data_IF_182124558681
#
_entry.id   IF_182124558681
#
_cell.length_a   1.000
_cell.length_b   1.000
_cell.length_c   1.000
_cell.angle_alpha   90.00
_cell.angle_beta   90.00
_cell.angle_gamma   90.00
#
_symmetry.space_group_name_H-M   'P 1'
#
loop_
_entity.id
_entity.type
_entity.pdbx_description
1 polymer ?
#
# COMPACT_ATOMS: atom_id res chain seq x y z
N UNK A 1 15.81 -3.97 -21.62
CA UNK A 1 16.40 -4.37 -20.21
C UNK A 1 16.53 -5.81 -19.61
N UNK A 2 17.51 -6.11 -19.21
CA UNK A 2 17.43 -7.75 -18.17
C UNK A 2 17.05 -6.93 -16.85
N UNK A 3 15.92 -7.41 -16.12
CA UNK A 3 15.03 -7.13 -14.89
C UNK A 3 15.33 -8.21 -14.44
N UNK A 4 15.23 -8.17 -13.00
CA UNK A 4 15.35 -9.08 -12.23
C UNK A 4 14.34 -9.43 -10.63
N UNK A 5 13.64 -10.10 -10.77
CA UNK A 5 12.37 -9.88 -10.15
C UNK A 5 12.90 -10.59 -8.46
N UNK A 6 12.56 -10.32 -7.67
CA UNK A 6 12.68 -10.49 -6.10
C UNK A 6 11.21 -10.41 -5.47
N UNK A 7 11.20 -11.18 -4.69
CA UNK A 7 9.66 -12.06 -4.38
C UNK A 7 10.11 -12.78 -3.13
N UNK A 8 8.87 -13.33 -2.81
CA UNK A 8 8.95 -14.14 -1.35
C UNK A 8 7.57 -15.11 -1.99
N UNK A 9 7.89 -16.21 -1.88
CA UNK A 9 6.49 -17.05 -2.82
C UNK A 9 6.48 -17.92 -1.26
N UNK A 10 4.84 -17.82 -1.23
CA UNK A 10 3.70 -18.57 0.31
C UNK A 10 3.98 -19.75 0.06
N UNK A 11 4.06 -20.23 -0.82
CA UNK A 11 4.16 -21.79 -1.04
C UNK A 11 5.77 -22.35 -0.45
N UNK A 12 6.63 -21.84 -0.79
CA UNK A 12 8.07 -22.12 0.02
C UNK A 12 7.92 -22.15 1.31
N UNK A 13 7.55 -20.63 1.64
CA UNK A 13 7.66 -20.81 3.29
C UNK A 13 6.37 -21.34 4.14
N UNK A 14 5.07 -22.04 3.49
CA UNK A 14 4.43 -23.15 3.75
C UNK A 14 5.13 -24.63 3.85
N UNK A 15 5.52 -25.02 3.14
CA UNK A 15 6.53 -25.81 3.04
C UNK A 15 7.47 -26.11 4.19
N UNK A 16 8.58 -25.09 4.37
CA UNK A 16 9.41 -24.76 5.62
C UNK A 16 8.51 -24.83 6.81
N UNK A 17 7.43 -24.89 7.04
CA UNK A 17 6.24 -25.34 7.88
C UNK A 17 5.55 -23.91 8.47
N UNK A 18 6.10 -22.61 8.10
CA UNK A 18 5.53 -21.71 8.56
C UNK A 18 3.60 -21.50 8.22
N UNK A 19 3.41 -20.60 9.29
CA UNK A 19 1.26 -20.70 8.77
C UNK A 19 1.04 -19.84 8.02
N UNK A 20 -0.01 -20.24 7.71
CA UNK A 20 -0.97 -18.92 6.45
C UNK A 20 -0.73 -17.65 7.42
N UNK A 21 -0.75 -17.02 8.24
CA UNK A 21 -1.23 -15.88 8.76
C UNK A 21 0.41 -15.77 8.97
N UNK A 22 1.75 -16.21 8.74
CA UNK A 22 2.59 -15.27 8.72
C UNK A 22 3.05 -15.35 7.48
N UNK A 23 2.79 -16.15 6.34
CA UNK A 23 2.56 -15.93 4.92
C UNK A 23 1.83 -15.09 4.35
N UNK A 24 0.92 -14.62 4.91
CA UNK A 24 0.00 -14.07 4.09
C UNK A 24 0.01 -13.11 3.14
N UNK A 25 1.03 -12.36 3.65
CA UNK A 25 1.87 -11.28 3.06
C UNK A 25 2.42 -11.24 1.43
N UNK A 26 3.23 -12.47 1.48
CA UNK A 26 3.91 -13.27 0.60
C UNK A 26 2.94 -13.34 -0.81
N UNK A 27 3.94 -13.46 -1.74
CA UNK A 27 2.88 -13.20 -3.47
C UNK A 27 2.77 -15.29 -4.12
N UNK A 28 1.68 -15.47 -4.50
CA UNK A 28 1.62 -16.34 -5.45
C UNK A 28 2.33 -16.59 -6.97
N UNK A 29 2.72 -17.31 -7.17
CA UNK A 29 3.10 -17.71 -8.62
C UNK A 29 2.29 -17.42 -9.31
N UNK A 30 1.41 -16.61 -9.68
CA UNK A 30 -0.02 -16.35 -10.41
C UNK A 30 0.54 -14.54 -10.33
N UNK A 31 1.28 -13.79 -9.25
CA UNK A 31 1.65 -12.76 -9.39
C UNK A 31 2.99 -12.63 -10.11
N UNK A 32 3.99 -13.69 -10.17
CA UNK A 32 5.64 -13.77 -10.48
C UNK A 32 5.05 -13.99 -12.17
N UNK A 33 4.30 -14.56 -12.37
CA UNK A 33 4.04 -14.81 -13.81
C UNK A 33 3.03 -13.58 -14.61
N UNK A 34 2.21 -12.91 -13.78
CA UNK A 34 1.94 -11.67 -14.28
C UNK A 34 2.59 -10.38 -14.50
N UNK A 35 3.85 -10.17 -13.59
CA UNK A 35 5.25 -9.67 -13.77
C UNK A 35 5.74 -9.55 -15.11
N UNK A 36 6.27 -11.10 -14.95
CA UNK A 36 6.66 -11.50 -16.41
C UNK A 36 6.27 -11.13 -18.05
N UNK A 37 4.85 -11.58 -17.51
CA UNK A 37 4.44 -11.35 -18.94
C UNK A 37 3.99 -9.70 -19.32
N UNK A 38 3.66 -9.02 -18.11
CA UNK A 38 3.75 -7.59 -18.22
C UNK A 38 4.79 -6.81 -18.62
N UNK A 39 6.39 -7.47 -18.28
CA UNK A 39 7.74 -6.66 -18.42
C UNK A 39 8.00 -7.21 -19.67
N UNK A 40 7.53 -8.40 -20.09
CA UNK A 40 7.93 -9.08 -21.20
C UNK A 40 7.27 -8.42 -22.16
N UNK A 41 6.14 -7.77 -22.28
CA UNK A 41 5.06 -7.30 -23.12
C UNK A 41 5.26 -5.98 -23.52
N UNK A 42 6.40 -5.61 -21.84
CA UNK A 42 7.18 -3.87 -22.27
C UNK A 42 8.24 -3.94 -22.91
N UNK A 43 8.84 -5.67 -23.60
CA UNK A 43 9.74 -5.38 -24.49
C UNK A 43 11.18 -5.74 -23.75
N UNK A 44 10.64 -6.09 -22.09
CA UNK A 44 11.98 -6.72 -21.23
C UNK A 44 12.40 -8.36 -20.98
N UNK A 45 13.84 -8.58 -20.39
CA UNK A 45 13.68 -10.15 -20.17
C UNK A 45 14.18 -10.03 -18.79
N UNK A 46 13.27 -10.85 -18.30
CA UNK A 46 13.13 -11.29 -16.98
C UNK A 46 13.72 -12.45 -16.46
N UNK A 47 14.01 -12.24 -15.61
CA UNK A 47 15.36 -13.14 -14.22
C UNK A 47 14.24 -13.15 -13.17
N UNK A 48 13.82 -14.54 -13.00
CA UNK A 48 13.35 -15.19 -11.28
C UNK A 48 14.51 -14.75 -10.65
N UNK A 49 14.75 -14.17 -9.47
CA UNK A 49 15.88 -14.20 -8.21
C UNK A 49 15.51 -15.32 -7.20
N UNK A 50 14.33 -14.59 -6.94
CA UNK A 50 13.70 -15.39 -5.40
C UNK A 50 13.82 -14.15 -4.31
N UNK A 51 14.11 -14.89 -3.12
CA UNK A 51 14.05 -14.27 -1.82
C UNK A 51 15.20 -13.41 -1.55
N UNK A 52 15.31 -12.48 -0.53
CA UNK A 52 16.82 -12.25 -0.35
C UNK A 52 17.69 -12.83 -0.05
N UNK A 53 17.67 -13.98 0.20
CA UNK A 53 18.75 -14.99 0.35
C UNK A 53 19.29 -15.67 -0.78
N UNK A 54 17.75 -15.81 -2.01
CA UNK A 54 18.36 -16.15 -3.26
C UNK A 54 19.33 -15.12 -3.83
N UNK A 55 19.51 -13.93 -3.69
CA UNK A 55 19.50 -12.45 -4.04
C UNK A 55 21.14 -12.54 -3.43
N UNK A 56 21.31 -12.72 -2.39
CA UNK A 56 22.87 -12.46 -1.50
C UNK A 56 22.95 -13.84 -2.55
N UNK A 57 22.87 -14.85 -2.80
CA UNK A 57 23.41 -15.84 -3.21
C UNK A 57 24.09 -15.85 -5.03
N UNK A 58 23.58 -15.01 -5.72
CA UNK A 58 23.60 -14.78 -7.00
C UNK A 58 24.15 -13.40 -7.16
N UNK A 59 24.27 -12.56 -5.80
CA UNK A 59 25.24 -11.54 -5.74
C UNK A 59 26.51 -11.71 -5.72
N UNK A 60 26.59 -12.72 -4.53
CA UNK A 60 28.25 -13.39 -4.58
C UNK A 60 28.78 -14.28 -5.71
N UNK A 61 28.49 -14.49 -6.92
CA UNK A 61 28.61 -15.26 -8.01
C UNK A 61 29.03 -13.93 -9.16
N UNK A 62 28.92 -12.59 -8.46
CA UNK A 62 29.07 -11.92 -9.45
C UNK A 62 27.75 -11.36 -10.64
N UNK A 63 26.49 -12.17 -10.59
CA UNK A 63 25.30 -11.58 -11.37
C UNK A 63 24.77 -10.38 -11.10
N UNK A 64 24.55 -9.80 -12.74
CA UNK A 64 23.72 -8.08 -12.16
C UNK A 64 22.56 -8.07 -13.08
N UNK A 65 22.10 -6.87 -13.48
CA UNK A 65 20.83 -7.09 -13.98
C UNK A 65 20.58 -5.08 -14.08
N UNK A 66 19.87 -4.74 -15.44
CA UNK A 66 20.40 -3.75 -15.68
C UNK A 66 19.14 -3.39 -14.28
N UNK A 67 18.30 -3.61 -14.00
CA UNK A 67 16.74 -3.02 -12.63
C UNK A 67 16.70 -4.05 -12.10
N UNK A 68 16.01 -3.97 -10.79
CA UNK A 68 15.61 -5.24 -10.01
C UNK A 68 14.18 -4.31 -9.78
N UNK A 69 13.03 -5.25 -10.47
CA UNK A 69 11.43 -5.52 -9.79
C UNK A 69 11.88 -6.17 -8.38
N UNK A 70 11.37 -5.15 -7.08
CA UNK A 70 11.24 -5.78 -5.83
C UNK A 70 10.30 -5.80 -5.42
N UNK A 71 9.60 -6.84 -5.26
CA UNK A 71 8.20 -7.39 -4.56
C UNK A 71 8.59 -8.00 -3.09
N UNK A 72 9.55 -8.23 -2.85
CA UNK A 72 9.98 -9.19 -1.79
C UNK A 72 9.51 -8.61 -0.14
N UNK A 73 8.31 -8.64 0.39
CA UNK A 73 8.06 -8.43 1.72
C UNK A 73 9.05 -8.85 2.97
N UNK A 74 9.92 -9.98 2.82
CA UNK A 74 10.79 -10.04 3.83
C UNK A 74 9.74 -10.57 4.95
N UNK A 75 10.74 -11.23 6.24
CA UNK A 75 9.79 -12.38 7.20
C UNK A 75 10.10 -12.01 8.14
N UNK A 76 11.06 -10.97 8.41
CA UNK A 76 11.13 -10.78 10.02
C UNK A 76 11.53 -9.02 10.35
N UNK A 77 11.57 -8.92 11.31
CA UNK A 77 11.51 -7.00 11.74
C UNK A 77 11.18 -5.97 11.02
N UNK A 78 11.27 -4.83 11.79
CA UNK A 78 10.26 -3.55 11.35
C UNK A 78 11.17 -3.12 10.01
N UNK A 79 12.03 -3.48 9.58
CA UNK A 79 12.77 -3.18 8.42
C UNK A 79 12.71 -4.29 7.04
N UNK A 80 11.62 -5.26 7.05
CA UNK A 80 12.05 -6.83 6.85
C UNK A 80 11.97 -6.17 4.58
N UNK A 81 10.75 -5.36 4.74
CA UNK A 81 10.75 -5.16 2.74
C UNK A 81 11.72 -4.08 2.62
N UNK A 82 12.88 -3.57 3.61
CA UNK A 82 13.83 -2.74 3.18
C UNK A 82 14.88 -3.70 2.54
N UNK A 83 15.21 -4.54 3.34
CA UNK A 83 16.77 -5.42 3.72
C UNK A 83 17.10 -5.71 1.56
N UNK A 84 16.14 -6.53 0.76
CA UNK A 84 16.26 -6.38 -0.48
C UNK A 84 16.55 -5.24 -1.25
N UNK A 85 16.19 -4.01 -1.00
CA UNK A 85 16.57 -2.30 -1.60
C UNK A 85 17.97 -2.14 -1.04
N UNK A 86 18.13 -2.23 0.44
CA UNK A 86 19.34 -2.30 1.23
C UNK A 86 20.62 -3.04 0.73
N UNK A 87 20.13 -4.39 0.00
CA UNK A 87 21.23 -5.13 -0.45
C UNK A 87 21.46 -4.53 -2.06
N UNK A 88 20.47 -4.15 -2.71
CA UNK A 88 20.92 -3.37 -3.81
C UNK A 88 21.82 -2.28 -3.59
N UNK A 89 21.66 -1.31 -2.86
CA UNK A 89 21.78 -0.32 -2.86
C UNK A 89 23.65 -0.39 -2.76
N UNK A 90 24.00 -1.32 -1.77
CA UNK A 90 25.09 -1.90 -1.31
C UNK A 90 25.86 -2.48 -2.38
N UNK A 91 25.32 -2.62 -3.76
CA UNK A 91 25.67 -3.50 -5.16
C UNK A 91 25.29 -2.06 -6.26
N UNK A 92 24.74 -0.96 -6.18
CA UNK A 92 25.17 -0.12 -7.11
C UNK A 92 24.05 -0.43 -7.78
N UNK A 93 22.78 -1.50 -7.49
CA UNK A 93 21.51 -2.29 -8.47
C UNK A 93 20.55 -1.32 -8.86
N UNK A 94 19.77 -0.54 -9.93
CA UNK A 94 19.02 0.13 -9.66
C UNK A 94 17.99 -1.05 -9.70
N UNK A 95 16.69 0.20 -8.42
CA UNK A 95 15.53 -0.93 -8.52
C UNK A 95 14.23 -0.25 -8.47
N UNK A 96 13.29 -1.13 -8.55
CA UNK A 96 11.50 -0.43 -8.16
C UNK A 96 11.02 -0.42 -7.38
N UNK A 97 10.68 0.36 -7.21
CA UNK A 97 9.88 1.04 -5.53
C UNK A 97 10.84 2.05 -4.24
N UNK A 98 10.22 2.32 -3.28
CA UNK A 98 10.41 3.07 -2.72
C UNK A 98 12.20 2.26 -1.68
N UNK A 99 12.67 3.51 -1.24
CA UNK A 99 14.28 3.47 -0.52
C UNK A 99 13.90 2.41 0.56
N UNK A 100 14.90 1.99 1.52
CA UNK A 100 15.32 1.51 2.78
C UNK A 100 14.92 1.82 3.73
N UNK A 101 14.86 3.13 4.00
CA UNK A 101 13.96 4.14 4.95
C UNK A 101 13.04 4.45 4.51
N UNK A 102 12.26 4.48 3.77
CA UNK A 102 10.81 4.96 3.52
C UNK A 102 9.72 3.69 3.72
N UNK A 103 10.63 2.29 3.01
CA UNK A 103 9.80 0.93 3.88
C UNK A 103 9.99 0.60 5.02
N UNK A 104 11.11 1.24 5.73
CA UNK A 104 10.93 0.56 7.37
C UNK A 104 10.15 1.93 8.32
N UNK A 105 10.20 2.93 7.43
CA UNK A 105 9.63 4.11 8.07
C UNK A 105 7.99 4.03 7.70
N UNK A 106 7.16 3.20 6.92
CA UNK A 106 5.92 3.27 6.75
C UNK A 106 5.56 1.76 6.80
N UNK A 107 6.34 0.78 7.23
CA UNK A 107 5.64 -0.56 7.74
C UNK A 107 5.56 -0.18 9.28
N UNK A 108 6.20 0.65 9.55
CA UNK A 108 6.19 0.95 11.27
C UNK A 108 5.25 2.15 11.32
N UNK A 109 3.69 1.79 11.51
CA UNK A 109 2.83 2.94 11.63
C UNK A 109 2.33 3.77 12.62
N UNK A 110 2.75 3.70 13.36
CA UNK A 110 3.41 4.66 14.44
C UNK A 110 4.49 5.82 14.37
N UNK A 111 5.32 5.28 13.27
CA UNK A 111 6.35 6.31 13.02
C UNK A 111 6.03 7.08 11.46
N UNK A 112 5.38 6.51 10.82
CA UNK A 112 4.86 6.92 9.33
C UNK A 112 3.70 7.78 9.89
N UNK A 113 3.04 7.52 10.67
CA UNK A 113 2.37 8.91 11.29
C UNK A 113 3.15 10.26 12.22
N UNK A 114 3.62 10.14 12.30
CA UNK A 114 4.63 10.87 13.69
C UNK A 114 4.36 11.46 12.50
N UNK A 115 5.72 11.28 11.22
CA UNK A 115 6.41 12.02 10.21
C UNK A 115 5.15 12.86 9.40
N UNK A 116 4.12 12.31 9.44
CA UNK A 116 2.62 12.72 8.28
C UNK A 116 1.98 13.77 9.47
N UNK A 117 2.51 13.45 10.76
CA UNK A 117 1.55 14.77 12.21
C UNK A 117 2.66 16.27 11.73
N UNK A 118 3.51 15.77 11.55
CA UNK A 118 4.87 16.74 12.10
C UNK A 118 4.78 17.72 10.53
N UNK A 119 4.62 17.06 9.73
CA UNK A 119 4.55 18.21 8.51
C UNK A 119 2.37 18.83 8.36
N UNK A 120 1.78 18.54 9.14
CA UNK A 120 0.40 19.60 9.71
C UNK A 120 -0.75 18.15 8.62
N UNK A 121 -0.39 17.20 8.42
CA UNK A 121 -1.34 16.41 7.73
C UNK A 121 -2.56 15.59 8.88
N UNK A 122 -3.53 15.65 8.57
CA UNK A 122 -4.28 14.76 9.42
C UNK A 122 -4.24 13.05 9.77
N UNK A 123 -4.07 12.77 10.66
CA UNK A 123 -4.07 11.58 11.06
C UNK A 123 -4.97 11.02 12.45
N UNK A 124 -5.67 9.94 12.79
CA UNK A 124 -6.17 9.80 13.98
C UNK A 124 -4.87 9.41 15.07
N UNK A 125 -5.64 10.76 16.27
CA UNK A 125 -4.28 10.40 17.58
C UNK A 125 -4.20 9.22 18.04
N UNK A 126 -3.18 9.33 18.49
CA UNK A 126 -2.75 7.34 18.43
C UNK A 126 -1.53 7.14 19.55
N UNK A 127 -1.52 6.34 20.33
CA UNK A 127 -0.22 5.71 21.30
C UNK A 127 0.11 4.67 21.02
N UNK A 128 1.38 4.30 21.25
CA UNK A 128 2.17 2.95 21.25
C UNK A 128 1.93 2.20 22.60
N UNK A 129 1.58 1.02 22.47
CA UNK A 129 1.58 0.14 23.80
C UNK A 129 3.17 -0.87 23.69
N UNK A 130 3.82 -0.47 23.95
CA UNK A 130 5.04 -1.55 23.80
C UNK A 130 4.75 -2.42 24.86
N UNK A 131 4.98 -1.98 25.77
CA UNK A 131 4.35 -3.23 27.25
C UNK A 131 3.31 -3.11 27.40
N UNK A 132 2.97 -4.08 28.58
CA UNK A 132 1.61 -3.98 29.72
C UNK A 132 1.34 -2.57 30.04
N UNK A 133 2.49 -1.96 31.07
CA UNK A 133 2.67 -0.82 32.00
C UNK A 133 1.78 0.40 30.87
N UNK A 134 2.39 0.43 29.67
CA UNK A 134 2.02 1.61 28.32
C UNK A 134 0.35 1.85 28.50
N UNK A 135 -0.72 0.56 28.59
CA UNK A 135 -1.92 0.98 28.59
C UNK A 135 -2.66 1.74 29.36
N UNK A 136 -2.08 2.04 30.56
CA UNK A 136 -2.29 2.81 31.30
C UNK A 136 -2.30 4.47 31.22
N UNK A 137 -1.57 4.39 29.96
CA UNK A 137 -0.79 6.02 29.97
C UNK A 137 -1.73 6.11 28.72
N UNK A 138 -2.23 5.33 27.81
CA UNK A 138 -3.36 6.02 26.74
C UNK A 138 -4.57 6.53 27.15
N UNK A 139 -4.68 7.71 26.71
CA UNK A 139 -5.43 8.84 27.30
C UNK A 139 -5.59 9.51 26.36
N UNK A 140 -6.40 8.68 25.23
CA UNK A 140 -7.37 9.13 23.92
C UNK A 140 -8.80 8.80 24.21
N UNK A 141 -9.81 9.40 23.67
CA UNK A 141 -11.40 9.15 24.43
C UNK A 141 -11.60 7.83 23.35
N UNK A 142 -12.86 6.72 23.58
CA UNK A 142 -13.31 6.15 23.16
C UNK A 142 -14.35 6.70 22.28
N UNK A 143 -14.35 5.60 21.40
CA UNK A 143 -13.90 4.55 20.90
C UNK A 143 -12.48 4.09 20.12
N UNK A 144 -11.75 3.30 20.57
CA UNK A 144 -10.63 3.44 20.07
C UNK A 144 -10.35 1.93 19.07
N UNK A 145 -9.55 1.95 18.60
CA UNK A 145 -8.53 0.90 17.60
C UNK A 145 -7.13 0.41 17.51
N UNK A 146 -7.65 -0.74 17.88
CA UNK A 146 -6.08 -1.67 18.54
C UNK A 146 -6.13 -2.37 16.99
N UNK A 147 -4.15 -2.29 16.46
CA UNK A 147 -3.56 -3.16 15.49
C UNK A 147 -2.19 -3.22 15.82
N UNK A 148 -1.46 -4.09 15.57
CA UNK A 148 -0.33 -4.54 15.51
C UNK A 148 0.14 -3.10 15.08
N UNK A 149 1.63 -2.49 15.06
CA UNK A 149 2.02 -1.38 14.84
C UNK A 149 3.06 -1.48 13.11
N UNK A 150 2.95 -3.08 12.70
CA UNK A 150 4.06 -3.21 11.84
C UNK A 150 3.15 -4.60 10.79
N UNK A 151 2.11 -4.82 10.63
CA UNK A 151 1.46 -5.53 10.07
C UNK A 151 0.92 -5.17 9.05
N UNK A 152 1.06 -6.45 7.78
CA UNK A 152 0.13 -6.03 6.43
C UNK A 152 -1.13 -6.66 6.67
N UNK A 153 -1.82 -6.79 5.55
CA UNK A 153 -3.10 -7.20 4.85
C UNK A 153 -4.18 -7.69 6.23
N UNK A 154 -4.01 -6.43 6.85
CA UNK A 154 -4.82 -6.60 8.29
C UNK A 154 -5.07 -7.80 8.86
N UNK A 155 -3.47 -8.24 9.19
CA UNK A 155 -3.37 -9.00 10.13
C UNK A 155 -3.41 -8.88 11.66
N UNK A 156 -3.95 -9.38 12.57
CA UNK A 156 -4.36 -8.61 14.15
C UNK A 156 -5.61 -7.92 13.88
N UNK A 157 -5.87 -7.68 12.96
CA UNK A 157 -7.60 -6.76 13.10
C UNK A 157 -8.96 -7.94 12.95
N UNK A 158 -9.80 -7.70 13.64
CA UNK A 158 -10.45 -8.50 14.31
C UNK A 158 -11.82 -7.89 14.73
N UNK A 159 -13.00 -8.18 15.72
CA UNK A 159 -13.94 -7.50 15.67
C UNK A 159 -13.55 -6.75 17.29
N UNK A 160 -12.93 -7.56 17.86
CA UNK A 160 -11.47 -6.84 19.15
C UNK A 160 -11.12 -5.75 18.90
N UNK A 161 -10.71 -5.57 17.74
CA UNK A 161 -9.88 -4.15 17.83
C UNK A 161 -10.48 -2.92 17.76
N UNK A 162 -11.74 -2.94 17.51
CA UNK A 162 -12.65 -1.95 18.23
C UNK A 162 -12.83 -1.75 19.71
N UNK A 163 -12.86 -0.87 20.37
CA UNK A 163 -12.36 -1.17 21.55
C UNK A 163 -13.47 0.36 22.13
N UNK A 164 -14.55 0.10 23.35
CA UNK A 164 -15.02 1.02 23.28
C UNK A 164 -15.05 1.69 25.23
N UNK A 165 -13.92 0.51 25.77
CA UNK A 165 -13.68 0.85 27.35
C UNK A 165 -11.91 0.52 27.50
N UNK A 166 -11.95 1.03 29.13
CA UNK A 166 -10.70 0.71 29.37
C UNK A 166 -10.23 -1.01 30.12
N UNK A 167 -11.49 -1.75 29.95
CA UNK A 167 -11.33 -3.01 29.92
C UNK A 167 -10.83 -4.01 28.99
N UNK A 168 -11.96 -3.20 27.47
CA UNK A 168 -11.13 -4.20 26.39
C UNK A 168 -10.15 -3.84 25.72
N UNK A 169 -9.51 -2.03 26.13
CA UNK A 169 -8.27 -1.81 25.52
C UNK A 169 -7.36 -2.83 26.26
N UNK A 170 -7.01 -3.20 27.66
CA UNK A 170 -6.49 -3.86 28.05
C UNK A 170 -6.58 -5.07 27.58
N UNK A 171 -7.91 -5.82 27.47
CA UNK A 171 -7.68 -7.06 26.67
C UNK A 171 -6.80 -7.05 25.67
N UNK A 172 -7.66 -6.39 24.07
CA UNK A 172 -7.05 -6.37 23.37
C UNK A 172 -5.53 -5.86 23.38
N UNK A 173 -4.89 -4.92 23.53
CA UNK A 173 -3.76 -4.84 23.85
C UNK A 173 -2.97 -5.94 24.43
N UNK A 174 -3.05 -6.53 25.58
CA UNK A 174 -2.20 -7.58 26.06
C UNK A 174 -2.44 -9.16 25.07
N UNK A 175 -3.71 -8.89 24.56
CA UNK A 175 -3.91 -10.29 23.41
C UNK A 175 -2.76 -10.03 22.13
N UNK A 176 -2.43 -8.56 21.18
CA UNK A 176 -2.06 -8.40 20.70
C UNK A 176 -0.83 -8.39 20.75
N UNK A 177 0.60 -7.97 21.80
CA UNK A 177 1.17 -7.80 22.34
C UNK A 177 1.96 -9.00 22.51
N UNK A 178 1.08 -10.14 23.02
CA UNK A 178 1.30 -12.02 23.15
C UNK A 178 1.52 -11.90 21.84
N UNK A 179 0.15 -12.09 21.17
CA UNK A 179 0.26 -13.13 19.47
C UNK A 179 1.25 -12.44 18.83
N UNK A 180 2.03 -11.19 18.45
CA UNK A 180 2.37 -10.67 17.59
C UNK A 180 3.99 -10.52 17.42
N UNK A 181 4.15 -10.01 19.05
CA UNK A 181 5.63 -9.59 19.67
C UNK A 181 6.03 -8.45 19.09
N UNK A 182 5.22 -7.65 19.18
CA UNK A 182 5.06 -6.15 18.80
C UNK A 182 4.40 -5.32 19.28
N UNK A 183 5.05 -3.52 19.30
CA UNK A 183 4.06 -3.18 19.43
C UNK A 183 2.97 -2.98 19.29
N UNK A 184 1.31 -2.38 19.94
CA UNK A 184 0.37 -2.51 19.49
C UNK A 184 0.53 -0.58 19.33
N UNK A 185 -0.21 -0.24 17.95
CA UNK A 185 -0.98 1.20 17.51
C UNK A 185 -2.65 0.99 18.53
N UNK A 186 -2.70 1.77 19.17
CA UNK A 186 -4.20 2.14 19.61
C UNK A 186 -4.09 3.78 18.92
N UNK A 187 -5.49 3.83 18.55
CA UNK A 187 -5.50 5.40 17.65
C UNK A 187 -7.11 5.23 17.90
N UNK A 188 -7.73 6.59 17.90
CA UNK A 188 -8.76 7.08 17.63
C UNK A 188 -9.47 6.70 16.80
N UNK A 189 -10.78 5.85 16.78
CA UNK A 189 -11.56 4.86 16.05
C UNK A 189 -12.27 6.21 15.41
N UNK A 190 -12.24 5.94 13.61
CA UNK A 190 -12.87 7.07 12.62
C UNK A 190 -13.98 6.31 11.88
N UNK A 191 -15.46 6.66 11.92
CA UNK A 191 -16.19 5.84 11.88
C UNK A 191 -16.75 6.15 10.42
N UNK A 192 -16.18 6.69 9.91
CA UNK A 192 -16.38 7.31 8.30
C UNK A 192 -16.20 6.37 7.24
N UNK A 193 -16.19 6.65 6.19
CA UNK A 193 -16.10 6.21 4.85
C UNK A 193 -14.08 5.77 4.29
N UNK A 194 -13.95 4.69 4.18
CA UNK A 194 -12.36 4.16 4.10
C UNK A 194 -12.18 4.67 2.31
N UNK A 195 -11.28 4.81 2.07
CA UNK A 195 -10.36 5.11 0.57
C UNK A 195 -9.30 4.50 0.41
N UNK A 196 -8.80 4.22 -0.50
CA UNK A 196 -7.41 3.66 -1.00
C UNK A 196 -6.91 4.26 -1.61
N UNK A 197 -6.12 5.45 -2.23
CA UNK A 197 -5.87 6.10 -3.14
C UNK A 197 -4.24 5.43 -4.08
N UNK A 198 -4.06 5.14 -5.11
CA UNK A 198 -3.51 4.50 -6.24
C UNK A 198 -2.40 5.83 -6.30
N UNK A 199 -1.59 5.79 -6.04
CA UNK A 199 -0.61 6.66 -6.82
C UNK A 199 0.95 5.91 -7.55
N UNK A 200 1.14 7.24 -8.49
CA UNK A 200 2.27 6.70 -9.22
C UNK A 200 2.83 8.25 -9.44
N UNK A 201 4.17 7.72 -9.32
CA UNK A 201 5.49 8.79 -9.64
C UNK A 201 6.08 9.21 -8.14
N UNK A 202 7.01 9.86 -8.27
CA UNK A 202 7.76 9.94 -7.46
C UNK A 202 8.47 11.36 -7.55
N UNK A 203 8.10 12.20 -5.94
CA UNK A 203 8.44 13.32 -5.65
C UNK A 203 6.93 14.54 -6.57
N UNK A 204 8.08 15.53 -7.07
CA UNK A 204 7.31 16.32 -8.08
C UNK A 204 6.22 15.43 -9.17
N UNK A 205 6.46 14.77 -9.78
CA UNK A 205 6.13 13.75 -10.53
C UNK A 205 4.84 12.62 -9.82
N UNK A 206 4.90 12.81 -8.87
CA UNK A 206 3.71 11.85 -8.37
C UNK A 206 2.35 12.21 -8.26
N UNK A 207 1.56 11.53 -8.59
CA UNK A 207 0.01 12.24 -9.12
C UNK A 207 -0.60 10.68 -8.75
N UNK A 208 -2.10 11.24 -8.20
CA UNK A 208 -3.18 10.04 -7.86
C UNK A 208 -3.82 9.54 -9.22
N UNK A 209 -3.40 7.89 -9.17
CA UNK A 209 -4.16 6.99 -10.17
C UNK A 209 -6.15 7.04 -10.04
N UNK A 210 -6.20 7.49 -9.30
CA UNK A 210 -7.29 6.96 -8.49
C UNK A 210 -8.37 7.21 -6.95
N UNK A 211 -9.29 7.04 -6.57
CA UNK A 211 -9.57 6.83 -4.91
C UNK A 211 -10.96 5.93 -5.44
N UNK A 212 -10.36 4.57 -4.58
CA UNK A 212 -11.25 3.54 -4.43
C UNK A 212 -11.96 3.61 -2.64
N UNK A 213 -13.12 3.28 -2.87
CA UNK A 213 -13.87 3.46 -1.90
C UNK A 213 -14.05 1.65 -1.51
N UNK A 214 -13.85 1.81 -0.24
CA UNK A 214 -14.18 0.35 0.51
C UNK A 214 -14.94 0.37 1.64
N UNK A 215 -16.17 -0.54 1.04
CA UNK A 215 -17.59 -1.01 1.43
C UNK A 215 -17.47 -1.90 2.12
N UNK A 216 -18.06 -2.17 2.86
CA UNK A 216 -18.57 -3.56 3.56
C UNK A 216 -20.16 -4.12 3.11
N UNK A 217 -20.38 -4.84 2.53
CA UNK A 217 -21.17 -5.85 2.56
C UNK A 217 -21.90 -6.52 3.28
N UNK A 218 -23.37 -7.06 3.16
CA UNK A 218 -24.62 -7.80 4.06
C UNK A 218 -23.45 -8.76 4.51
N UNK A 219 -23.03 -9.30 6.12
CA UNK A 219 -22.28 -10.60 6.68
C UNK A 219 -20.84 -9.91 6.86
N UNK A 220 -20.27 -8.74 6.51
CA UNK A 220 -19.16 -8.90 6.37
C UNK A 220 -18.74 -7.99 8.38
N UNK A 221 -18.02 -8.67 8.73
CA UNK A 221 -17.48 -7.48 9.79
C UNK A 221 -17.84 -6.05 9.75
N UNK A 222 -19.04 -5.87 11.17
CA UNK A 222 -19.13 -4.34 10.54
C UNK A 222 -18.39 -3.23 11.05
N UNK A 223 -18.25 -2.39 10.03
CA UNK A 223 -17.25 -0.95 10.65
C UNK A 223 -15.45 -1.66 10.43
N UNK A 224 -14.75 -2.47 10.03
CA UNK A 224 -13.78 -2.38 10.39
C UNK A 224 -13.36 -3.43 9.32
N UNK A 225 -12.76 -3.34 8.73
CA UNK A 225 -11.70 -4.04 7.29
C UNK A 225 -10.71 -4.99 8.15
N UNK A 226 -11.38 -6.11 8.19
CA UNK A 226 -10.48 -7.29 9.11
C UNK A 226 -9.76 -7.93 8.16
N UNK A 227 -9.03 -8.86 8.70
CA UNK A 227 -8.23 -9.64 8.12
C UNK A 227 -9.47 -10.93 7.43
N UNK A 228 -10.45 -11.36 8.12
CA UNK A 228 -11.56 -11.95 7.67
C UNK A 228 -12.13 -11.19 6.40
N UNK A 229 -12.43 -10.22 6.39
CA UNK A 229 -13.25 -9.60 5.58
C UNK A 229 -12.28 -9.14 4.07
N UNK A 230 -10.86 -9.11 4.01
CA UNK A 230 -10.16 -9.36 2.86
C UNK A 230 -9.73 -10.41 2.51
N UNK A 231 -9.95 -11.16 3.20
CA UNK A 231 -9.40 -13.16 2.70
C UNK A 231 -10.88 -13.36 2.22
N UNK A 232 -11.93 -12.61 2.44
CA UNK A 232 -13.27 -13.07 1.76
C UNK A 232 -13.90 -11.76 0.77
N UNK A 233 -13.30 -11.22 0.39
CA UNK A 233 -13.47 -9.74 -0.55
C UNK A 233 -14.29 -9.94 -1.21
N UNK A 234 -14.14 -10.99 -2.20
CA UNK A 234 -15.27 -11.18 -3.19
C UNK A 234 -16.27 -10.87 -2.79
N UNK A 235 -17.01 -11.88 -1.91
CA UNK A 235 -17.99 -11.43 -1.28
C UNK A 235 -18.97 -10.26 -0.27
N UNK A 236 -17.90 -9.82 0.59
CA UNK A 236 -18.13 -9.19 1.79
C UNK A 236 -17.14 -7.78 1.53
N UNK A 237 -16.99 -7.28 0.84
CA UNK A 237 -16.27 -6.05 -0.08
C UNK A 237 -17.12 -5.48 -1.33
N UNK A 238 -17.23 -4.45 -1.70
CA UNK A 238 -17.37 -3.86 -2.78
C UNK A 238 -16.71 -2.75 -2.60
N UNK A 239 -15.62 -2.70 -3.67
CA UNK A 239 -14.73 -1.67 -4.19
C UNK A 239 -15.51 -0.70 -5.32
N UNK A 240 -15.14 0.44 -5.40
CA UNK A 240 -16.01 1.28 -6.35
C UNK A 240 -14.79 2.57 -6.89
N UNK A 241 -14.74 2.45 -7.78
CA UNK A 241 -13.96 3.60 -7.83
C UNK A 241 -14.97 4.99 -8.20
N UNK A 242 -14.40 6.36 -6.81
CA UNK A 242 -15.55 6.85 -6.20
C UNK A 242 -14.74 8.06 -6.83
N UNK A 243 -15.85 9.50 -7.43
CA UNK A 243 -15.24 11.09 -7.43
C UNK A 243 -16.73 11.20 -6.41
N UNK A 244 -15.93 12.50 -5.74
CA UNK A 244 -16.53 13.57 -5.16
C UNK A 244 -15.56 14.42 -4.26
N UNK A 245 -16.53 15.54 -3.38
CA UNK A 245 -15.39 16.46 -2.93
C UNK A 245 -14.67 15.29 -1.11
N UNK A 246 -15.18 14.39 -1.06
CA UNK A 246 -15.07 13.41 0.05
C UNK A 246 -13.61 12.87 -1.00
N UNK A 247 -14.01 12.15 -1.78
CA UNK A 247 -12.59 11.45 -2.42
C UNK A 247 -11.17 12.70 -2.61
N UNK A 248 -11.74 13.79 -3.19
CA UNK A 248 -11.26 14.92 -3.48
C UNK A 248 -10.61 15.60 -2.18
N UNK A 249 -10.79 14.97 -1.11
CA UNK A 249 -10.17 15.79 -0.15
C UNK A 249 -9.30 14.29 0.40
N UNK A 250 -9.67 13.20 0.16
CA UNK A 250 -8.73 11.91 0.19
C UNK A 250 -7.33 11.57 -0.77
N UNK A 251 -7.63 11.94 -1.62
CA UNK A 251 -6.66 12.20 -2.84
C UNK A 251 -5.75 13.07 -2.34
N UNK A 252 -5.68 14.50 -2.14
CA UNK A 252 -5.20 15.84 -1.54
C UNK A 252 -3.97 15.29 -0.54
N UNK A 253 -4.65 14.16 0.58
CA UNK A 253 -3.93 14.06 2.10
C UNK A 253 -2.92 12.58 1.38
N UNK A 254 -3.91 11.85 0.79
CA UNK A 254 -3.24 10.70 0.04
C UNK A 254 -1.49 11.24 -0.47
N UNK A 255 -1.87 12.09 -1.38
CA UNK A 255 -0.50 12.45 -2.53
C UNK A 255 0.40 13.21 -1.62
N UNK A 256 -0.19 14.00 -0.71
CA UNK A 256 0.57 15.17 0.53
C UNK A 256 1.43 14.48 1.16
N UNK A 257 0.47 12.99 1.71
CA UNK A 257 1.78 12.24 2.71
C UNK A 257 2.65 11.32 1.70
N UNK A 258 2.23 10.89 0.72
CA UNK A 258 3.18 10.37 -0.44
C UNK A 258 4.45 11.14 -0.22
N UNK A 259 4.49 12.19 -0.83
CA UNK A 259 5.67 12.98 -1.20
C UNK A 259 6.22 13.30 0.29
N UNK A 260 5.63 13.78 1.15
CA UNK A 260 6.17 14.21 2.73
C UNK A 260 7.35 12.58 3.49
N UNK A 261 6.32 11.87 3.03
CA UNK A 261 6.84 10.16 3.39
C UNK A 261 8.35 9.71 2.56
N UNK A 262 8.45 10.76 0.95
CA UNK A 262 9.49 9.93 0.95
C UNK A 262 9.30 9.04 -0.51
N UNK A 263 7.88 8.56 -0.71
CA UNK A 263 6.99 7.22 -1.05
C UNK A 263 7.91 7.65 -2.73
N UNK A 264 7.83 6.52 -3.50
CA UNK A 264 8.31 6.22 -5.41
C UNK A 264 7.55 5.63 -5.75
N UNK A 265 8.00 5.69 -6.97
CA UNK A 265 7.24 5.12 -8.30
C UNK A 265 6.07 4.31 -8.45
N UNK A 266 5.49 3.87 -7.43
CA UNK A 266 3.76 3.36 -7.32
C UNK A 266 3.66 2.48 -6.32
N UNK A 267 2.41 2.92 -5.46
CA UNK A 267 1.97 2.41 -4.24
C UNK A 267 0.47 2.66 -4.05
N UNK A 268 0.39 2.60 -2.93
CA UNK A 268 -1.51 3.29 -2.12
C UNK A 268 -1.00 3.98 -0.98
N UNK A 269 -2.03 4.74 -0.56
CA UNK A 269 -2.20 5.08 0.65
C UNK A 269 -3.56 5.42 0.97
N UNK A 270 -3.86 4.98 2.65
CA UNK A 270 -5.62 4.41 2.93
C UNK A 270 -6.03 5.33 3.61
N UNK A 271 -6.65 5.87 3.78
CA UNK A 271 -7.30 6.96 4.30
C UNK A 271 -9.28 6.76 4.81
N UNK A 272 -9.15 7.24 5.91
CA UNK A 272 -10.30 7.04 6.54
C UNK A 272 -10.79 8.15 6.86
N UNK A 273 -12.65 8.81 6.45
CA UNK A 273 -12.78 9.83 7.33
C UNK A 273 -13.45 9.89 8.51
N UNK A 274 -13.32 11.32 9.09
CA UNK A 274 -14.01 11.40 10.65
C UNK A 274 -15.50 10.81 10.75
N UNK A 275 -16.09 11.80 11.55
CA UNK A 275 -17.56 11.93 12.07
C UNK A 275 -18.15 13.15 11.29
N UNK A 276 -17.35 13.81 10.87
CA UNK A 276 -17.53 15.39 10.27
C UNK A 276 -16.86 15.05 8.75
N UNK A 277 -16.62 14.29 8.20
CA UNK A 277 -16.01 13.92 6.95
C UNK A 277 -14.89 14.43 6.54
N UNK A 278 -13.88 14.58 7.36
CA UNK A 278 -12.88 14.83 7.22
C UNK A 278 -11.76 13.87 6.97
N UNK A 279 -10.78 13.66 5.73
CA UNK A 279 -9.92 13.13 5.65
C UNK A 279 -8.79 12.67 6.32
N UNK A 280 -8.43 10.93 6.79
CA UNK A 280 -7.30 10.88 7.99
C UNK A 280 -6.12 10.23 7.11
N UNK A 281 -5.17 10.11 7.04
CA UNK A 281 -4.30 9.02 6.70
C UNK A 281 -4.20 8.24 7.83
N UNK A 282 -4.40 7.00 7.09
CA UNK A 282 -3.73 5.64 8.04
C UNK A 282 -2.87 4.77 8.13
N UNK A 283 -2.65 4.98 6.76
CA UNK A 283 -1.27 4.06 6.34
C UNK A 283 -1.03 4.60 5.13
N UNK A 284 0.32 4.05 4.52
CA UNK A 284 0.56 3.94 2.97
C UNK A 284 1.49 2.81 2.99
N UNK A 285 1.24 1.84 1.59
CA UNK A 285 2.13 1.07 0.78
C UNK A 285 2.78 1.31 -0.05
N UNK A 286 3.96 1.57 0.31
CA UNK A 286 5.05 1.61 -0.92
C UNK A 286 5.40 0.84 -1.54
N UNK A 287 5.09 -0.90 -1.16
CA UNK A 287 5.12 -1.78 -1.35
C UNK A 287 4.18 -2.58 -1.53
N UNK A 288 2.62 -1.97 -2.62
CA UNK A 288 1.75 -2.58 -2.94
C UNK A 288 1.30 -3.79 -3.66
N UNK A 289 0.51 -4.77 -3.13
CA UNK A 289 0.23 -5.87 -4.04
C UNK A 289 0.11 -5.63 -5.57
N UNK A 290 0.29 -6.51 -5.89
CA UNK A 290 0.52 -6.70 -7.97
C UNK A 290 -0.05 -8.09 -8.01
N UNK A 291 -0.76 -8.51 -7.64
CA UNK A 291 -1.59 -9.67 -7.42
C UNK A 291 -2.58 -9.22 -9.49
N UNK A 292 -2.43 -10.01 -10.58
CA UNK A 292 -3.01 -9.28 -11.72
C UNK A 292 -4.41 -9.33 -11.47
N UNK A 293 -5.38 -9.99 -10.42
CA UNK A 293 -6.62 -9.47 -10.47
C UNK A 293 -7.06 -8.90 -9.13
N UNK A 294 -6.25 -9.17 -8.18
CA UNK A 294 -7.37 -9.31 -6.28
C UNK A 294 -6.42 -8.01 -5.32
N UNK A 295 -5.39 -7.93 -6.05
CA UNK A 295 -4.79 -6.43 -5.30
C UNK A 295 -5.44 -4.99 -5.75
N UNK A 296 -5.33 -4.29 -4.40
CA UNK A 296 -6.04 -3.38 -4.16
C UNK A 296 -6.08 -2.28 -5.34
N UNK A 297 -4.45 -2.28 -5.64
CA UNK A 297 -3.86 -0.95 -6.63
C UNK A 297 -4.17 -1.24 -8.09
N UNK A 298 -4.26 -3.04 -8.50
CA UNK A 298 -4.19 -3.62 -9.69
C UNK A 298 -6.02 -3.30 -9.81
N UNK A 299 -6.86 -3.58 -8.57
CA UNK A 299 -8.31 -3.30 -8.83
C UNK A 299 -8.72 -1.66 -9.28
N UNK A 300 -7.94 -0.98 -8.70
CA UNK A 300 -7.96 0.38 -8.70
C UNK A 300 -7.79 0.70 -10.14
N UNK A 301 -6.28 0.28 -10.75
CA UNK A 301 -6.05 0.73 -11.77
C UNK A 301 -7.07 0.12 -13.06
N UNK A 302 -7.62 -0.79 -12.70
CA UNK A 302 -8.92 -1.49 -13.31
C UNK A 302 -10.23 -0.84 -13.79
N UNK A 303 -10.31 -0.33 -12.56
CA UNK A 303 -11.61 0.35 -12.54
C UNK A 303 -11.78 1.80 -13.54
N UNK A 304 -10.03 2.26 -13.41
CA UNK A 304 -9.63 3.76 -14.03
C UNK A 304 -9.23 3.34 -15.63
N UNK A 305 -9.67 1.68 -16.22
CA UNK A 305 -9.47 1.63 -17.48
C UNK A 305 -8.43 1.23 -17.97
N UNK A 306 -7.28 1.24 -17.18
CA UNK A 306 -6.03 0.80 -16.99
C UNK A 306 -5.82 -1.18 -17.00
N UNK A 307 -4.93 -1.70 -17.71
CA UNK A 307 -5.00 -2.72 -17.51
C UNK A 307 -3.35 -3.23 -16.73
N UNK A 308 -3.32 -4.09 -16.56
CA UNK A 308 -1.89 -4.90 -15.82
C UNK A 308 -0.85 -4.60 -16.13
N UNK A 309 -0.75 -4.53 -17.65
CA UNK A 309 0.74 -4.36 -18.30
C UNK A 309 1.17 -2.94 -18.48
N UNK A 310 -0.25 -2.10 -18.21
CA UNK A 310 0.05 -0.80 -18.28
C UNK A 310 0.05 -0.32 -16.88
N UNK A 311 -0.12 -0.46 -15.51
CA UNK A 311 0.19 -0.58 -14.42
C UNK A 311 1.63 -0.54 -14.14
N UNK A 312 2.18 -1.93 -14.90
CA UNK A 312 3.36 -2.17 -14.34
C UNK A 312 4.19 -1.55 -15.16
N UNK A 313 3.55 -0.67 -16.26
CA UNK A 313 4.67 -0.07 -17.09
C UNK A 313 4.80 1.02 -16.63
N UNK A 314 3.86 1.65 -16.00
CA UNK A 314 3.70 3.40 -15.31
C UNK A 314 4.63 3.54 -14.16
N UNK A 315 4.45 2.28 -13.16
CA UNK A 315 5.63 2.28 -11.90
C UNK A 315 7.03 2.08 -12.42
N UNK A 316 7.16 0.92 -13.51
CA UNK A 316 8.45 0.76 -14.43
C UNK A 316 9.23 2.21 -14.40
N UNK A 317 8.48 2.95 -15.68
CA UNK A 317 8.75 4.11 -16.20
C UNK A 317 8.76 4.82 -15.08
N UNK A 318 8.50 5.45 -13.61
CA UNK A 318 9.08 5.97 -12.77
C UNK A 318 9.94 5.50 -12.12
N UNK A 319 9.94 4.17 -11.97
CA UNK A 319 11.81 4.18 -11.82
C UNK A 319 12.79 4.52 -13.06
N UNK A 320 12.72 4.35 -13.66
CA UNK A 320 13.39 4.04 -14.82
C UNK A 320 13.80 5.76 -14.86
N UNK A 321 12.91 6.83 -14.90
CA UNK A 321 12.68 8.61 -15.03
C UNK A 321 13.74 8.84 -13.51
N UNK A 322 13.61 8.25 -12.19
CA UNK A 322 14.23 8.34 -10.94
C UNK A 322 15.32 7.97 -11.01
N UNK A 323 16.09 6.93 -11.51
CA UNK A 323 17.53 6.36 -11.68
C UNK A 323 18.14 7.45 -13.18
N UNK A 324 17.57 8.12 -13.63
CA UNK A 324 17.96 8.76 -14.70
C UNK A 324 18.51 8.19 -16.00
N UNK A 325 18.06 6.65 -16.20
CA UNK A 325 18.25 5.87 -17.05
C UNK A 325 17.42 6.39 -18.34
N UNK A 326 17.69 5.64 -19.50
CA UNK A 326 16.77 6.27 -20.88
C UNK A 326 15.55 4.82 -21.19
N UNK A 327 14.40 5.36 -21.00
CA UNK A 327 12.98 4.99 -20.92
C UNK A 327 13.42 4.40 -22.73
N UNK A 328 13.45 2.47 -22.65
CA UNK A 328 13.08 2.27 -23.98
C UNK A 328 11.85 2.04 -24.76
N UNK A 329 10.64 2.17 -23.77
CA UNK A 329 9.24 2.06 -24.35
C UNK A 329 9.31 3.04 -25.10
N UNK A 330 9.04 3.13 -26.78
CA UNK A 330 8.53 3.09 -27.54
C UNK A 330 6.80 3.96 -27.34
N UNK A 331 6.60 5.58 -27.12
CA UNK A 331 5.32 5.89 -26.63
C UNK A 331 4.20 5.35 -26.86
N UNK A 332 3.48 4.49 -25.95
CA UNK A 332 2.06 4.12 -25.83
C UNK A 332 1.42 6.00 -25.67
N UNK A 333 -0.16 5.66 -26.29
CA UNK A 333 -0.53 7.01 -26.25
C UNK A 333 -0.55 7.76 -24.75
N UNK A 334 -0.38 8.80 -24.89
CA UNK A 334 -0.27 9.82 -24.01
C UNK A 334 -1.74 10.27 -23.09
N UNK A 335 -1.87 9.25 -21.83
CA UNK A 335 -2.62 9.17 -21.15
C UNK A 335 -2.79 10.79 -20.24
N UNK A 336 -3.11 11.87 -21.04
CA UNK A 336 -2.91 12.52 -19.94
C UNK A 336 -4.57 12.43 -18.91
N UNK A 337 -3.79 13.01 -17.65
CA UNK A 337 -5.85 12.57 -16.57
C UNK A 337 -6.43 14.23 -16.96
N UNK A 338 -7.20 14.16 -17.41
CA UNK A 338 -8.59 14.81 -17.40
C UNK A 338 -8.37 15.96 -15.99
N UNK A 339 -7.70 17.10 -15.87
CA UNK A 339 -7.72 17.82 -15.31
C UNK A 339 -8.98 18.08 -13.81
N UNK A 340 -8.86 17.96 -12.92
CA UNK A 340 -9.84 17.61 -12.17
C UNK A 340 -10.74 18.88 -11.66
N UNK A 341 -11.34 19.72 -12.81
CA UNK A 341 -11.39 21.21 -12.36
C UNK A 341 -12.58 22.04 -13.28
N UNK A 342 -12.71 21.28 -14.58
CA UNK A 342 -13.33 21.77 -15.68
C UNK A 342 -14.94 21.57 -16.00
N UNK A 343 -16.23 22.34 -15.07
CA UNK A 343 -16.93 21.68 -15.46
C UNK A 343 -17.26 22.37 -16.87
N UNK A 344 -17.98 21.51 -17.93
CA UNK A 344 -18.73 21.99 -19.18
C UNK A 344 -19.44 22.99 -18.74
N UNK A 345 -19.66 24.07 -19.29
CA UNK A 345 -20.81 24.87 -19.43
C UNK A 345 -21.82 24.33 -20.78
N UNK A 346 -23.06 24.48 -20.46
CA UNK A 346 -24.15 23.66 -21.44
C UNK A 346 -24.06 25.07 -22.55
N UNK A 347 -23.61 24.62 -24.01
CA UNK A 347 -23.75 25.60 -24.99
C UNK A 347 -25.25 25.93 -25.03
N UNK A 348 -25.59 27.55 -25.03
CA UNK A 348 -27.03 27.91 -25.22
C UNK A 348 -27.62 27.21 -26.34
N UNK A 349 -28.84 27.12 -26.39
CA UNK A 349 -30.23 27.10 -27.62
C UNK A 349 -29.84 28.26 -28.56
N UNK A 350 -29.60 28.20 -29.83
CA UNK A 350 -29.78 28.94 -30.37
C UNK A 350 -31.58 29.23 -30.94
N UNK A 351 -32.13 30.19 -30.41
CA UNK A 351 -33.57 30.80 -30.69
C UNK A 351 -33.32 30.32 -32.24
N UNK A 352 -34.63 29.88 -32.82
CA UNK A 352 -34.80 30.01 -34.86
C UNK A 352 -36.34 31.19 -33.93
N UNK A 353 -36.52 31.71 -34.69
CA UNK A 353 -37.45 32.44 -34.62
C UNK A 353 -37.55 33.18 -35.84
N UNK A 354 -38.90 33.30 -36.42
CA UNK A 354 -39.77 33.05 -37.22
C UNK A 354 -38.98 33.61 -38.91
#
# INVERSE_FOLDING_TARGET
MRIGLTYDLREDYLQRGFSEEETAEFDSPETITGLEEALGALGHDTVRIGSIHDLTKRLSRGERWDMVFNIAEGLRGFAREAQVPALLEAFDIPYVFSDPLVLSLALHKGMAKRVVRDNGLPTPDFALVETPDDIARVKLPYPLFCKPVAEGTSKGIGKSSKVENTAALKRTCLELLARHNQPVLVETYLPGREFTVGIIGTGADAHVLGVLEVSLNQGAESGIYSYHNKEHYESLVTYTLSRGKAETAAAKVALKAWRVLGCRDGGRVDIRLDDHGHAHFLEVNPLAGLHPIRSDLVILARQAGLNHTTLIGMILDAAIKRHGMQSLTTAGPAYLPREVGQTAQPRGQEALTP
#
